data_IF_908988098954
#
_entry.id   IF_908988098954
#
_cell.length_a   1.000
_cell.length_b   1.000
_cell.length_c   1.000
_cell.angle_alpha   90.00
_cell.angle_beta   90.00
_cell.angle_gamma   90.00
#
_symmetry.space_group_name_H-M   'P 1'
#
loop_
_entity.id
_entity.type
_entity.pdbx_description
1 polymer ?
2 polymer ?
3 non-polymer ?
4 non-polymer ?
5 water ?
#
loop_
_entity_poly.entity_id
_entity_poly.type
_entity_poly.pdbx_seq_one_letter_code
_entity_poly.pdbx_strand_id
2 'polyribonucleotide' 'GG' ?
#
# COMPACT_ATOMS: atom_id res chain seq x y z
N UNK A 1 -19.32 5.92 22.29
CA UNK A 1 -18.27 6.87 21.90
C UNK A 1 -17.75 6.60 20.49
N UNK A 2 -18.46 5.75 19.76
CA UNK A 2 -18.14 5.53 18.36
C UNK A 2 -18.32 6.81 17.56
N UNK A 3 -17.44 7.02 16.59
CA UNK A 3 -17.55 8.13 15.66
C UNK A 3 -17.00 7.67 14.31
N UNK A 4 -17.78 7.77 13.22
CA UNK A 4 -17.31 7.22 11.94
C UNK A 4 -16.16 7.99 11.33
N UNK A 5 -15.79 9.15 11.88
CA UNK A 5 -14.66 9.92 11.35
C UNK A 5 -13.37 9.65 12.13
N UNK A 6 -13.41 8.88 13.21
CA UNK A 6 -12.22 8.52 13.95
C UNK A 6 -11.31 7.60 13.14
N UNK A 7 -10.03 7.62 13.47
CA UNK A 7 -8.99 6.94 12.68
C UNK A 7 -8.35 5.83 13.50
N UNK A 8 -8.22 4.65 12.91
CA UNK A 8 -7.52 3.52 13.53
C UNK A 8 -6.10 3.49 13.00
N UNK A 9 -5.13 3.68 13.90
CA UNK A 9 -3.71 3.53 13.59
C UNK A 9 -3.23 2.17 14.11
N UNK A 10 -2.45 1.47 13.30
CA UNK A 10 -2.00 0.12 13.66
C UNK A 10 -0.54 -0.05 13.25
N UNK A 11 0.18 -0.83 14.06
CA UNK A 11 1.54 -1.23 13.73
C UNK A 11 1.73 -2.69 14.13
N UNK A 12 2.28 -3.48 13.22
CA UNK A 12 2.55 -4.89 13.47
C UNK A 12 4.06 -5.15 13.45
N UNK A 13 4.46 -6.21 14.13
CA UNK A 13 5.75 -6.86 13.89
C UNK A 13 5.47 -8.24 13.35
N UNK A 14 6.35 -8.71 12.45
CA UNK A 14 6.18 -9.98 11.76
C UNK A 14 7.47 -10.77 11.81
N UNK A 15 7.37 -12.08 11.52
CA UNK A 15 8.57 -12.93 11.46
C UNK A 15 9.33 -12.76 10.15
N UNK A 16 8.79 -12.04 9.18
CA UNK A 16 9.47 -11.83 7.92
C UNK A 16 8.60 -10.96 7.03
N UNK A 17 9.08 -10.72 5.81
CA UNK A 17 8.44 -9.77 4.87
C UNK A 17 7.34 -10.36 3.99
N UNK A 18 7.06 -11.67 4.10
CA UNK A 18 6.13 -12.33 3.18
C UNK A 18 4.78 -12.52 3.86
N UNK A 19 3.74 -11.76 3.50
CA UNK A 19 2.46 -11.88 4.23
C UNK A 19 1.87 -13.28 4.21
N UNK A 20 2.17 -14.08 3.19
CA UNK A 20 1.60 -15.42 3.11
C UNK A 20 2.44 -16.49 3.80
N UNK A 21 3.76 -16.33 3.86
CA UNK A 21 4.62 -17.35 4.45
C UNK A 21 5.03 -17.04 5.90
N UNK A 22 5.04 -15.77 6.28
CA UNK A 22 5.43 -15.36 7.63
C UNK A 22 4.17 -15.09 8.44
N UNK A 23 4.34 -14.73 9.72
CA UNK A 23 3.21 -14.55 10.63
C UNK A 23 3.41 -13.29 11.45
N UNK A 24 2.33 -12.87 12.12
CA UNK A 24 2.35 -11.70 13.00
C UNK A 24 2.82 -12.13 14.39
N UNK A 25 3.73 -11.36 14.98
CA UNK A 25 4.19 -11.61 16.33
C UNK A 25 3.94 -10.46 17.30
N UNK A 26 3.59 -9.26 16.83
CA UNK A 26 3.18 -8.20 17.73
C UNK A 26 2.18 -7.31 17.03
N UNK A 27 1.26 -6.72 17.82
CA UNK A 27 0.33 -5.76 17.27
C UNK A 27 0.04 -4.70 18.32
N UNK A 28 -0.30 -3.50 17.85
CA UNK A 28 -0.74 -2.43 18.74
C UNK A 28 -1.58 -1.46 17.91
N UNK A 29 -2.46 -0.73 18.59
CA UNK A 29 -3.35 0.22 17.94
C UNK A 29 -3.46 1.48 18.77
N UNK A 30 -3.80 2.58 18.08
CA UNK A 30 -4.16 3.86 18.69
C UNK A 30 -5.28 4.44 17.85
N UNK A 31 -6.29 5.02 18.51
CA UNK A 31 -7.39 5.70 17.83
C UNK A 31 -7.22 7.20 18.02
N UNK A 32 -7.29 7.95 16.92
CA UNK A 32 -7.34 9.41 16.97
C UNK A 32 -8.65 9.88 16.36
N UNK A 33 -8.97 11.15 16.58
CA UNK A 33 -10.06 11.74 15.80
C UNK A 33 -9.52 12.15 14.43
N UNK A 34 -10.40 12.70 13.61
CA UNK A 34 -10.00 13.02 12.23
C UNK A 34 -8.97 14.15 12.18
N UNK A 35 -8.80 14.89 13.27
CA UNK A 35 -7.79 15.93 13.36
C UNK A 35 -6.53 15.47 14.11
N UNK A 36 -6.33 14.16 14.21
CA UNK A 36 -5.11 13.55 14.74
C UNK A 36 -4.91 13.77 16.24
N UNK A 37 -5.97 14.06 16.98
CA UNK A 37 -5.91 14.11 18.43
C UNK A 37 -6.14 12.71 19.00
N UNK A 38 -5.24 12.27 19.88
CA UNK A 38 -5.34 10.90 20.38
C UNK A 38 -6.52 10.75 21.32
N UNK A 39 -7.37 9.76 21.04
CA UNK A 39 -8.51 9.44 21.89
C UNK A 39 -8.23 8.31 22.86
N UNK A 40 -7.54 7.25 22.41
CA UNK A 40 -7.31 6.09 23.26
C UNK A 40 -6.19 5.26 22.66
N UNK A 41 -5.38 4.68 23.54
CA UNK A 41 -4.34 3.77 23.10
C UNK A 41 -4.82 2.33 23.32
N UNK A 42 -4.64 1.51 22.29
CA UNK A 42 -5.07 0.13 22.35
C UNK A 42 -4.04 -0.76 23.02
N UNK A 43 -4.37 -2.04 23.10
CA UNK A 43 -3.45 -2.99 23.74
C UNK A 43 -2.26 -3.31 22.87
N UNK A 44 -1.12 -3.50 23.52
CA UNK A 44 0.10 -3.99 22.86
C UNK A 44 0.20 -5.47 23.17
N UNK A 45 0.20 -6.31 22.13
CA UNK A 45 0.03 -7.75 22.30
C UNK A 45 1.15 -8.48 21.58
N UNK A 46 1.94 -9.26 22.33
CA UNK A 46 2.85 -10.24 21.75
C UNK A 46 2.10 -11.53 21.48
N UNK A 47 2.27 -12.08 20.29
CA UNK A 47 1.45 -13.21 19.83
C UNK A 47 2.32 -14.46 19.82
N UNK A 48 1.87 -15.50 20.52
CA UNK A 48 2.67 -16.70 20.64
C UNK A 48 2.85 -17.39 19.29
N UNK A 49 4.05 -17.93 19.07
CA UNK A 49 4.35 -18.74 17.89
C UNK A 49 5.24 -19.90 18.32
N UNK A 50 5.15 -21.05 17.64
CA UNK A 50 6.01 -22.19 17.99
C UNK A 50 7.48 -21.85 17.82
N UNK A 51 8.32 -22.59 18.56
CA UNK A 51 9.75 -22.28 18.59
C UNK A 51 10.38 -22.42 17.20
N UNK A 52 9.91 -23.39 16.41
CA UNK A 52 10.49 -23.56 15.08
C UNK A 52 10.25 -22.35 14.19
N UNK A 53 9.17 -21.60 14.43
CA UNK A 53 8.92 -20.39 13.66
C UNK A 53 9.93 -19.31 14.04
N UNK A 54 10.17 -19.15 15.35
CA UNK A 54 11.19 -18.23 15.82
C UNK A 54 12.56 -18.64 15.31
N UNK A 55 12.89 -19.92 15.42
CA UNK A 55 14.18 -20.42 14.93
C UNK A 55 14.34 -20.19 13.44
N UNK A 56 13.24 -20.22 12.69
CA UNK A 56 13.29 -20.10 11.26
C UNK A 56 13.40 -18.71 10.69
N UNK A 57 13.40 -17.67 11.53
CA UNK A 57 13.46 -16.31 11.02
C UNK A 57 14.81 -16.04 10.39
N UNK A 58 14.82 -15.13 9.40
CA UNK A 58 16.05 -14.79 8.72
C UNK A 58 16.99 -14.03 9.64
N UNK A 59 18.15 -13.63 9.12
CA UNK A 59 19.17 -13.04 9.98
C UNK A 59 18.71 -11.70 10.57
N UNK A 60 18.08 -10.85 9.75
CA UNK A 60 17.64 -9.55 10.23
C UNK A 60 16.59 -9.69 11.34
N UNK A 61 15.57 -10.51 11.11
CA UNK A 61 14.51 -10.65 12.10
C UNK A 61 15.00 -11.37 13.35
N UNK A 62 15.91 -12.33 13.19
CA UNK A 62 16.47 -13.02 14.37
C UNK A 62 17.18 -12.03 15.29
N UNK A 63 17.99 -11.14 14.72
CA UNK A 63 18.72 -10.19 15.54
C UNK A 63 17.79 -9.14 16.14
N UNK A 64 16.91 -8.59 15.31
CA UNK A 64 16.10 -7.45 15.75
C UNK A 64 15.07 -7.87 16.80
N UNK A 65 14.35 -8.96 16.55
CA UNK A 65 13.37 -9.40 17.54
C UNK A 65 14.03 -10.04 18.74
N UNK A 66 15.25 -10.54 18.57
CA UNK A 66 16.02 -11.00 19.72
C UNK A 66 16.35 -9.86 20.65
N UNK A 67 17.03 -8.83 20.13
CA UNK A 67 17.51 -7.78 21.02
C UNK A 67 16.41 -6.81 21.46
N UNK A 68 15.27 -6.76 20.77
CA UNK A 68 14.17 -5.93 21.27
C UNK A 68 13.45 -6.60 22.44
N UNK A 69 13.67 -7.89 22.66
CA UNK A 69 12.93 -8.64 23.64
C UNK A 69 11.66 -9.29 23.12
N UNK A 70 11.28 -9.03 21.86
CA UNK A 70 10.03 -9.59 21.34
C UNK A 70 10.11 -11.11 21.22
N UNK A 71 11.25 -11.64 20.79
CA UNK A 71 11.38 -13.09 20.66
C UNK A 71 11.05 -13.79 21.98
N UNK A 72 11.62 -13.29 23.08
CA UNK A 72 11.29 -13.86 24.39
C UNK A 72 9.82 -13.64 24.73
N UNK A 73 9.28 -12.46 24.40
CA UNK A 73 7.87 -12.18 24.67
C UNK A 73 6.95 -13.11 23.87
N UNK A 74 7.34 -13.43 22.63
CA UNK A 74 6.56 -14.35 21.81
C UNK A 74 6.56 -15.74 22.43
N UNK A 75 7.75 -16.20 22.86
CA UNK A 75 7.85 -17.49 23.52
C UNK A 75 6.99 -17.56 24.77
N UNK A 76 7.00 -16.49 25.59
CA UNK A 76 6.28 -16.49 26.86
C UNK A 76 4.79 -16.19 26.71
N UNK A 77 4.38 -15.60 25.59
CA UNK A 77 2.97 -15.28 25.40
C UNK A 77 2.10 -16.52 25.41
N UNK A 78 0.92 -16.41 26.01
CA UNK A 78 -0.14 -17.39 25.86
C UNK A 78 -1.31 -16.86 25.03
N UNK A 79 -1.08 -15.81 24.24
CA UNK A 79 -2.13 -15.19 23.41
C UNK A 79 -1.95 -15.65 21.97
N UNK A 80 -2.96 -16.33 21.42
CA UNK A 80 -2.91 -16.77 20.04
C UNK A 80 -3.22 -15.63 19.09
N UNK A 81 -2.94 -15.85 17.81
CA UNK A 81 -3.32 -14.90 16.77
C UNK A 81 -4.79 -14.53 16.86
N UNK A 82 -5.66 -15.54 17.02
CA UNK A 82 -7.10 -15.27 17.08
C UNK A 82 -7.47 -14.50 18.34
N UNK A 83 -6.84 -14.82 19.49
CA UNK A 83 -7.16 -14.10 20.71
C UNK A 83 -6.69 -12.65 20.64
N UNK A 84 -5.53 -12.42 20.02
CA UNK A 84 -5.05 -11.05 19.87
C UNK A 84 -5.96 -10.25 18.94
N UNK A 85 -6.41 -10.87 17.85
CA UNK A 85 -7.38 -10.24 16.96
C UNK A 85 -8.65 -9.85 17.72
N UNK A 86 -9.16 -10.76 18.57
CA UNK A 86 -10.39 -10.49 19.29
C UNK A 86 -10.20 -9.40 20.34
N UNK A 87 -9.04 -9.40 21.02
CA UNK A 87 -8.75 -8.34 21.98
C UNK A 87 -8.68 -6.97 21.31
N UNK A 88 -8.07 -6.90 20.13
CA UNK A 88 -7.95 -5.61 19.45
C UNK A 88 -9.31 -5.15 18.92
N UNK A 89 -10.13 -6.06 18.41
CA UNK A 89 -11.47 -5.69 17.96
C UNK A 89 -12.32 -5.19 19.12
N UNK A 90 -12.20 -5.82 20.29
CA UNK A 90 -12.99 -5.37 21.43
C UNK A 90 -12.62 -3.95 21.84
N UNK A 91 -11.35 -3.57 21.71
CA UNK A 91 -10.96 -2.19 21.97
C UNK A 91 -11.49 -1.25 20.89
N UNK A 92 -11.28 -1.61 19.61
CA UNK A 92 -11.64 -0.69 18.51
C UNK A 92 -13.14 -0.45 18.44
N UNK A 93 -13.95 -1.45 18.77
CA UNK A 93 -15.39 -1.31 18.67
C UNK A 93 -15.92 -0.20 19.58
N UNK A 94 -15.20 0.14 20.64
CA UNK A 94 -15.65 1.20 21.52
C UNK A 94 -15.48 2.59 20.90
N UNK A 95 -14.73 2.71 19.80
CA UNK A 95 -14.29 4.03 19.35
C UNK A 95 -14.62 4.31 17.90
N UNK A 96 -14.67 3.27 17.07
CA UNK A 96 -14.87 3.41 15.63
C UNK A 96 -15.87 2.36 15.15
N UNK A 97 -16.90 2.73 14.39
CA UNK A 97 -17.80 1.71 13.85
C UNK A 97 -17.15 0.97 12.69
N UNK A 98 -17.69 -0.20 12.38
CA UNK A 98 -17.10 -1.05 11.35
C UNK A 98 -17.16 -0.36 9.99
N UNK A 99 -16.11 -0.55 9.20
CA UNK A 99 -15.96 -0.09 7.82
C UNK A 99 -15.75 1.42 7.69
N UNK A 100 -15.58 2.15 8.78
CA UNK A 100 -15.49 3.61 8.69
C UNK A 100 -14.06 4.12 8.52
N UNK A 101 -13.09 3.52 9.21
CA UNK A 101 -11.79 4.16 9.17
C UNK A 101 -10.85 3.47 8.18
N UNK A 102 -10.06 4.25 7.46
CA UNK A 102 -8.96 3.66 6.69
C UNK A 102 -7.96 3.05 7.65
N UNK A 103 -7.09 2.19 7.11
CA UNK A 103 -5.96 1.73 7.93
C UNK A 103 -4.86 2.79 7.84
N UNK A 104 -4.36 3.19 9.00
CA UNK A 104 -3.55 4.39 9.11
C UNK A 104 -2.16 4.01 9.61
N UNK A 105 -1.12 4.55 8.99
CA UNK A 105 0.24 4.32 9.48
C UNK A 105 1.29 4.55 8.40
N UNK A 106 2.49 4.01 8.65
CA UNK A 106 3.58 4.08 7.67
C UNK A 106 3.65 2.76 6.92
N UNK A 107 3.54 2.84 5.59
CA UNK A 107 3.61 1.67 4.70
C UNK A 107 2.66 0.58 5.17
N UNK A 108 1.42 0.98 5.46
CA UNK A 108 0.44 0.04 6.02
C UNK A 108 -0.18 -0.89 4.99
N UNK A 109 0.19 -0.80 3.71
CA UNK A 109 -0.15 -1.88 2.80
C UNK A 109 0.44 -3.20 3.30
N UNK A 110 1.67 -3.16 3.82
CA UNK A 110 2.28 -4.35 4.40
C UNK A 110 1.43 -4.90 5.54
N UNK A 111 1.04 -4.03 6.48
CA UNK A 111 0.21 -4.47 7.60
C UNK A 111 -1.14 -5.01 7.12
N UNK A 112 -1.79 -4.34 6.16
CA UNK A 112 -3.10 -4.84 5.71
C UNK A 112 -2.97 -6.21 5.07
N UNK A 113 -1.89 -6.45 4.34
CA UNK A 113 -1.69 -7.76 3.72
C UNK A 113 -1.56 -8.85 4.78
N UNK A 114 -0.81 -8.57 5.86
CA UNK A 114 -0.69 -9.56 6.93
C UNK A 114 -2.02 -9.77 7.65
N UNK A 115 -2.76 -8.69 7.92
CA UNK A 115 -4.07 -8.83 8.54
C UNK A 115 -5.02 -9.64 7.67
N UNK A 116 -5.04 -9.36 6.37
CA UNK A 116 -5.92 -10.09 5.46
C UNK A 116 -5.70 -11.59 5.55
N UNK A 117 -4.44 -12.01 5.63
CA UNK A 117 -4.13 -13.43 5.70
C UNK A 117 -4.37 -13.99 7.10
N UNK A 118 -3.99 -13.27 8.16
CA UNK A 118 -3.89 -13.88 9.48
C UNK A 118 -4.96 -13.42 10.47
N UNK A 119 -5.54 -12.24 10.27
CA UNK A 119 -6.59 -11.71 11.13
C UNK A 119 -7.66 -11.08 10.23
N UNK A 120 -8.35 -11.90 9.43
CA UNK A 120 -9.27 -11.33 8.43
C UNK A 120 -10.48 -10.64 9.03
N UNK A 121 -10.91 -11.01 10.23
CA UNK A 121 -12.03 -10.28 10.83
C UNK A 121 -11.61 -8.86 11.16
N UNK A 122 -10.40 -8.69 11.68
CA UNK A 122 -9.89 -7.35 11.93
C UNK A 122 -9.63 -6.60 10.63
N UNK A 123 -9.05 -7.26 9.63
CA UNK A 123 -8.83 -6.58 8.35
C UNK A 123 -10.15 -6.06 7.80
N UNK A 124 -11.22 -6.86 7.93
CA UNK A 124 -12.52 -6.49 7.40
C UNK A 124 -13.19 -5.36 8.14
N UNK A 125 -12.67 -5.02 9.32
CA UNK A 125 -13.23 -3.93 10.13
C UNK A 125 -12.84 -2.56 9.58
N UNK A 126 -11.77 -2.48 8.80
CA UNK A 126 -11.35 -1.23 8.19
C UNK A 126 -12.15 -0.90 6.94
N UNK A 127 -12.25 0.40 6.67
CA UNK A 127 -12.62 0.86 5.32
C UNK A 127 -11.58 0.35 4.32
N UNK A 128 -11.93 0.36 3.03
CA UNK A 128 -10.98 -0.16 2.05
C UNK A 128 -9.83 0.81 1.76
N UNK A 129 -9.95 2.08 2.13
CA UNK A 129 -8.89 3.05 1.91
C UNK A 129 -7.69 2.78 2.81
N UNK A 130 -6.49 3.06 2.29
CA UNK A 130 -5.27 3.12 3.08
C UNK A 130 -4.87 4.58 3.27
N UNK A 131 -4.54 4.96 4.50
CA UNK A 131 -3.99 6.28 4.79
C UNK A 131 -2.50 6.07 5.10
N UNK A 132 -1.66 6.27 4.10
CA UNK A 132 -0.24 5.90 4.15
C UNK A 132 0.59 7.15 4.34
N UNK A 133 1.08 7.36 5.57
CA UNK A 133 1.92 8.51 5.87
C UNK A 133 3.16 8.52 4.99
N UNK A 134 3.69 7.35 4.63
CA UNK A 134 4.92 7.32 3.83
C UNK A 134 4.70 7.70 2.37
N UNK A 135 3.46 7.77 1.90
CA UNK A 135 3.21 8.44 0.63
C UNK A 135 3.59 9.91 0.71
N UNK A 136 3.16 10.58 1.79
CA UNK A 136 3.54 11.98 2.02
C UNK A 136 5.04 12.12 2.28
N UNK A 137 5.63 11.17 3.02
CA UNK A 137 7.07 11.19 3.25
C UNK A 137 7.83 11.23 1.92
N UNK A 138 7.46 10.36 0.99
CA UNK A 138 8.12 10.34 -0.32
C UNK A 138 7.85 11.62 -1.09
N UNK A 139 6.62 12.13 -1.06
CA UNK A 139 6.34 13.38 -1.74
C UNK A 139 7.12 14.54 -1.13
N UNK A 140 7.21 14.58 0.20
CA UNK A 140 7.93 15.68 0.84
C UNK A 140 9.42 15.60 0.52
N UNK A 141 9.98 14.38 0.44
CA UNK A 141 11.39 14.24 0.12
C UNK A 141 11.73 14.82 -1.25
N UNK A 142 10.78 14.77 -2.19
CA UNK A 142 11.05 15.21 -3.56
C UNK A 142 10.62 16.65 -3.80
N UNK A 143 9.55 17.10 -3.14
CA UNK A 143 8.98 18.43 -3.38
C UNK A 143 9.34 19.45 -2.31
N UNK A 144 9.64 19.02 -1.09
CA UNK A 144 9.94 19.93 0.02
C UNK A 144 10.94 19.28 0.98
N UNK A 145 12.18 19.11 0.53
CA UNK A 145 13.16 18.42 1.38
C UNK A 145 13.35 19.07 2.73
N UNK A 146 13.12 20.38 2.83
CA UNK A 146 13.23 21.07 4.11
C UNK A 146 12.21 20.56 5.12
N UNK A 147 11.04 20.13 4.66
CA UNK A 147 10.01 19.64 5.57
C UNK A 147 10.35 18.25 6.11
N UNK A 148 11.08 17.44 5.34
CA UNK A 148 11.46 16.12 5.84
C UNK A 148 12.56 16.22 6.89
N UNK A 149 13.41 17.24 6.81
CA UNK A 149 14.46 17.41 7.81
C UNK A 149 13.92 18.04 9.09
N UNK A 150 12.88 18.87 8.99
CA UNK A 150 12.30 19.50 10.16
C UNK A 150 11.77 18.49 11.17
N UNK A 151 11.45 17.27 10.72
CA UNK A 151 10.83 16.28 11.59
C UNK A 151 11.90 15.33 12.14
N UNK A 152 12.10 15.39 13.45
CA UNK A 152 13.02 14.49 14.14
C UNK A 152 12.25 13.27 14.62
N UNK A 153 12.61 12.09 14.10
CA UNK A 153 11.93 10.85 14.51
C UNK A 153 12.56 10.27 15.77
N UNK A 156 12.71 4.53 18.15
CA UNK A 156 11.59 4.12 18.98
C UNK A 156 11.17 2.68 18.70
N UNK A 157 11.59 1.77 19.56
CA UNK A 157 11.33 0.34 19.39
C UNK A 157 10.08 -0.13 20.13
N UNK A 158 9.49 0.69 20.98
CA UNK A 158 8.24 0.32 21.62
C UNK A 158 7.08 0.58 20.68
N UNK A 159 6.11 -0.35 20.66
CA UNK A 159 5.06 -0.31 19.65
C UNK A 159 4.26 0.99 19.73
N UNK A 160 3.85 1.40 20.94
CA UNK A 160 3.05 2.62 21.04
C UNK A 160 3.86 3.85 20.67
N UNK A 161 5.16 3.88 21.00
CA UNK A 161 6.00 4.98 20.53
C UNK A 161 6.03 5.02 19.02
N UNK A 162 6.11 3.85 18.39
CA UNK A 162 6.16 3.80 16.93
C UNK A 162 4.90 4.40 16.32
N UNK A 163 3.73 4.06 16.86
CA UNK A 163 2.49 4.59 16.31
C UNK A 163 2.38 6.08 16.61
N UNK A 164 2.74 6.49 17.82
CA UNK A 164 2.74 7.93 18.14
C UNK A 164 3.60 8.70 17.16
N UNK A 165 4.75 8.13 16.75
CA UNK A 165 5.62 8.83 15.82
C UNK A 165 5.01 8.89 14.41
N UNK A 166 4.24 7.87 14.03
CA UNK A 166 3.53 7.93 12.75
C UNK A 166 2.47 9.03 12.76
N UNK A 167 1.74 9.15 13.86
CA UNK A 167 0.75 10.22 13.99
C UNK A 167 1.44 11.58 13.97
N UNK A 168 2.55 11.71 14.71
CA UNK A 168 3.29 12.96 14.74
C UNK A 168 3.88 13.30 13.38
N UNK A 169 4.26 12.28 12.60
CA UNK A 169 4.78 12.55 11.26
C UNK A 169 3.68 13.13 10.38
N UNK A 170 2.47 12.57 10.45
CA UNK A 170 1.36 13.12 9.67
C UNK A 170 1.02 14.54 10.14
N UNK A 171 1.01 14.76 11.46
CA UNK A 171 0.79 16.12 11.97
C UNK A 171 1.81 17.10 11.39
N UNK A 172 3.05 16.65 11.25
CA UNK A 172 4.10 17.50 10.70
C UNK A 172 3.81 17.88 9.26
N UNK A 173 3.36 16.92 8.44
CA UNK A 173 3.02 17.23 7.06
C UNK A 173 1.78 18.10 6.99
N UNK A 174 0.78 17.83 7.84
CA UNK A 174 -0.42 18.65 7.82
C UNK A 174 -0.09 20.11 8.11
N UNK A 175 0.88 20.35 9.00
CA UNK A 175 1.19 21.70 9.43
C UNK A 175 2.16 22.41 8.50
N UNK A 176 3.09 21.68 7.87
CA UNK A 176 4.17 22.31 7.12
C UNK A 176 4.24 21.90 5.64
N UNK A 177 3.43 20.95 5.20
CA UNK A 177 3.47 20.46 3.84
C UNK A 177 2.16 20.62 3.10
N UNK A 178 1.04 20.51 3.80
CA UNK A 178 -0.30 20.56 3.22
C UNK A 178 -0.86 21.97 3.41
N UNK A 179 -1.59 22.44 2.41
CA UNK A 179 -2.13 23.80 2.39
C UNK A 179 -3.61 23.75 2.75
N UNK A 180 -3.95 24.27 3.92
CA UNK A 180 -5.33 24.30 4.39
C UNK A 180 -5.84 25.72 4.61
N UNK B 1 20.28 7.40 -18.79
CA UNK B 1 19.25 8.37 -18.43
C UNK B 1 18.63 8.06 -17.07
N UNK B 2 19.26 7.16 -16.32
CA UNK B 2 18.75 6.82 -14.99
C UNK B 2 18.81 8.03 -14.07
N UNK B 3 17.87 8.10 -13.14
CA UNK B 3 17.78 9.15 -12.14
C UNK B 3 17.06 8.59 -10.92
N UNK B 4 17.68 8.61 -9.75
CA UNK B 4 17.07 7.94 -8.59
C UNK B 4 15.77 8.56 -8.11
N UNK B 5 15.40 9.75 -8.59
CA UNK B 5 14.18 10.39 -8.16
C UNK B 5 13.05 10.31 -9.18
N UNK B 6 13.28 9.67 -10.32
CA UNK B 6 12.19 9.43 -11.28
C UNK B 6 11.17 8.46 -10.69
N UNK B 7 9.93 8.59 -11.14
CA UNK B 7 8.82 7.84 -10.59
C UNK B 7 8.29 6.84 -11.61
N UNK B 8 8.05 5.61 -11.17
CA UNK B 8 7.47 4.57 -12.01
C UNK B 8 5.99 4.47 -11.67
N UNK B 9 5.16 4.69 -12.68
CA UNK B 9 3.71 4.60 -12.59
C UNK B 9 3.26 3.33 -13.32
N UNK B 10 2.36 2.57 -12.71
CA UNK B 10 1.95 1.29 -13.29
C UNK B 10 0.43 1.18 -13.26
N UNK B 11 -0.10 0.38 -14.18
CA UNK B 11 -1.52 0.04 -14.21
C UNK B 11 -1.64 -1.40 -14.67
N UNK B 12 -2.47 -2.18 -13.98
CA UNK B 12 -2.64 -3.59 -14.27
C UNK B 12 -4.10 -3.90 -14.53
N UNK B 13 -4.34 -4.88 -15.40
CA UNK B 13 -5.61 -5.57 -15.48
C UNK B 13 -5.43 -7.02 -15.06
N UNK B 14 -6.44 -7.57 -14.38
CA UNK B 14 -6.37 -8.93 -13.86
C UNK B 14 -7.68 -9.65 -14.13
N UNK B 15 -7.65 -11.00 -14.06
CA UNK B 15 -8.87 -11.78 -14.24
C UNK B 15 -9.81 -11.65 -13.05
N UNK B 16 -9.37 -11.02 -11.99
CA UNK B 16 -10.09 -10.93 -10.74
C UNK B 16 -9.17 -10.33 -9.70
N UNK B 17 -9.71 -10.19 -8.48
CA UNK B 17 -9.03 -9.41 -7.45
C UNK B 17 -8.21 -10.24 -6.47
N UNK B 18 -8.12 -11.56 -6.66
CA UNK B 18 -7.45 -12.41 -5.69
C UNK B 18 -6.20 -13.02 -6.31
N UNK B 19 -5.01 -12.63 -5.89
CA UNK B 19 -3.78 -13.16 -6.50
C UNK B 19 -3.65 -14.68 -6.46
N UNK B 20 -4.30 -15.37 -5.52
CA UNK B 20 -4.23 -16.83 -5.47
C UNK B 20 -5.11 -17.47 -6.54
N UNK B 21 -6.18 -16.79 -6.95
CA UNK B 21 -7.11 -17.33 -7.92
C UNK B 21 -6.91 -16.75 -9.31
N UNK B 22 -6.34 -15.56 -9.39
CA UNK B 22 -6.36 -14.71 -10.56
C UNK B 22 -4.95 -14.41 -11.05
N UNK B 23 -4.85 -13.89 -12.28
CA UNK B 23 -3.56 -13.60 -12.89
C UNK B 23 -3.64 -12.23 -13.57
N UNK B 24 -2.47 -11.67 -13.85
CA UNK B 24 -2.39 -10.42 -14.59
C UNK B 24 -2.62 -10.69 -16.07
N UNK B 25 -3.45 -9.87 -16.70
CA UNK B 25 -3.68 -10.00 -18.14
C UNK B 25 -3.29 -8.76 -18.93
N UNK B 26 -3.11 -7.61 -18.30
CA UNK B 26 -2.56 -6.45 -19.00
C UNK B 26 -1.70 -5.65 -18.04
N UNK B 27 -0.63 -5.06 -18.58
CA UNK B 27 0.22 -4.16 -17.81
C UNK B 27 0.67 -2.98 -18.67
N UNK B 28 0.89 -1.85 -18.01
CA UNK B 28 1.36 -0.63 -18.65
C UNK B 28 2.18 0.15 -17.63
N UNK B 29 3.15 0.91 -18.12
CA UNK B 29 3.97 1.75 -17.26
C UNK B 29 4.20 3.12 -17.90
N UNK B 30 4.41 4.11 -17.04
CA UNK B 30 4.87 5.43 -17.44
C UNK B 30 5.93 5.86 -16.44
N UNK B 31 7.01 6.47 -16.93
CA UNK B 31 8.05 7.05 -16.08
C UNK B 31 7.94 8.56 -16.16
N UNK B 32 7.87 9.21 -15.01
CA UNK B 32 7.92 10.67 -14.91
C UNK B 32 9.14 11.09 -14.13
N UNK B 33 9.47 12.38 -14.20
CA UNK B 33 10.46 12.92 -13.28
C UNK B 33 9.79 13.22 -11.95
N UNK B 34 10.59 13.69 -10.99
CA UNK B 34 10.07 14.01 -9.66
C UNK B 34 8.95 15.04 -9.69
N UNK B 35 8.86 15.84 -10.75
CA UNK B 35 7.84 16.88 -10.86
C UNK B 35 6.71 16.51 -11.81
N UNK B 36 6.54 15.21 -12.08
CA UNK B 36 5.39 14.64 -12.79
C UNK B 36 5.39 14.95 -14.29
N UNK B 37 6.52 15.40 -14.84
CA UNK B 37 6.64 15.52 -16.29
C UNK B 37 6.95 14.16 -16.89
N UNK B 38 6.19 13.78 -17.93
CA UNK B 38 6.40 12.49 -18.55
C UNK B 38 7.79 12.41 -19.17
N UNK B 39 8.54 11.35 -18.83
CA UNK B 39 9.81 11.08 -19.47
C UNK B 39 9.69 10.05 -20.59
N UNK B 40 8.95 8.97 -20.34
CA UNK B 40 8.74 7.95 -21.36
C UNK B 40 7.49 7.15 -21.00
N UNK B 41 6.73 6.76 -22.03
CA UNK B 41 5.60 5.87 -21.87
C UNK B 41 6.03 4.45 -22.23
N UNK B 42 5.75 3.51 -21.35
CA UNK B 42 6.23 2.16 -21.50
C UNK B 42 5.33 1.32 -22.39
N UNK B 43 5.71 0.06 -22.57
CA UNK B 43 4.89 -0.84 -23.39
C UNK B 43 3.58 -1.20 -22.69
N UNK B 44 2.53 -1.31 -23.49
CA UNK B 44 1.23 -1.78 -23.04
C UNK B 44 1.12 -3.23 -23.49
N UNK B 45 1.15 -4.18 -22.56
CA UNK B 45 1.31 -5.59 -22.89
C UNK B 45 0.07 -6.36 -22.47
N UNK B 46 -0.54 -7.06 -23.42
CA UNK B 46 -1.59 -8.03 -23.14
C UNK B 46 -0.92 -9.39 -22.94
N UNK B 47 -1.16 -10.01 -21.78
CA UNK B 47 -0.41 -11.18 -21.34
C UNK B 47 -1.23 -12.42 -21.65
N UNK B 48 -0.64 -13.35 -22.40
CA UNK B 48 -1.37 -14.53 -22.83
C UNK B 48 -1.79 -15.38 -21.63
N UNK B 49 -3.00 -15.95 -21.72
CA UNK B 49 -3.49 -16.90 -20.73
C UNK B 49 -4.25 -18.00 -21.45
N UNK B 50 -4.14 -19.25 -21.00
CA UNK B 50 -4.86 -20.34 -21.66
C UNK B 50 -6.36 -20.21 -21.44
N UNK B 51 -7.10 -20.97 -22.23
CA UNK B 51 -8.56 -20.84 -22.24
C UNK B 51 -9.18 -21.17 -20.88
N UNK B 52 -8.69 -22.20 -20.20
CA UNK B 52 -9.30 -22.55 -18.91
C UNK B 52 -9.17 -21.40 -17.92
N UNK B 53 -8.07 -20.65 -17.96
CA UNK B 53 -7.95 -19.49 -17.09
C UNK B 53 -8.94 -18.41 -17.51
N UNK B 54 -9.14 -18.22 -18.83
CA UNK B 54 -10.11 -17.24 -19.28
C UNK B 54 -11.53 -17.64 -18.89
N UNK B 55 -11.85 -18.93 -18.97
CA UNK B 55 -13.19 -19.38 -18.63
C UNK B 55 -13.43 -19.35 -17.13
N UNK B 56 -12.38 -19.37 -16.32
CA UNK B 56 -12.45 -19.31 -14.87
C UNK B 56 -12.80 -17.95 -14.30
N UNK B 57 -12.99 -16.93 -15.13
CA UNK B 57 -13.37 -15.61 -14.65
C UNK B 57 -14.83 -15.59 -14.24
N UNK B 58 -15.16 -14.78 -13.23
CA UNK B 58 -16.53 -14.65 -12.77
C UNK B 58 -17.34 -13.89 -13.83
N UNK B 59 -18.57 -13.51 -13.47
CA UNK B 59 -19.48 -12.92 -14.44
C UNK B 59 -19.05 -11.51 -14.82
N UNK B 60 -18.73 -10.68 -13.82
CA UNK B 60 -18.38 -9.29 -14.11
C UNK B 60 -17.10 -9.19 -14.91
N UNK B 61 -16.10 -10.03 -14.59
CA UNK B 61 -14.82 -9.96 -15.29
C UNK B 61 -14.90 -10.55 -16.69
N UNK B 62 -15.67 -11.63 -16.88
CA UNK B 62 -15.86 -12.16 -18.23
C UNK B 62 -16.53 -11.13 -19.13
N UNK B 63 -17.49 -10.38 -18.59
CA UNK B 63 -18.19 -9.38 -19.39
C UNK B 63 -17.30 -8.19 -19.67
N UNK B 64 -16.62 -7.67 -18.64
CA UNK B 64 -15.86 -6.43 -18.82
C UNK B 64 -14.65 -6.63 -19.72
N UNK B 65 -13.91 -7.73 -19.53
CA UNK B 65 -12.74 -7.96 -20.39
C UNK B 65 -13.17 -8.43 -21.78
N UNK B 66 -14.30 -9.11 -21.90
CA UNK B 66 -14.82 -9.44 -23.22
C UNK B 66 -15.22 -8.20 -24.01
N UNK B 67 -16.00 -7.32 -23.38
CA UNK B 67 -16.54 -6.16 -24.09
C UNK B 67 -15.43 -5.17 -24.47
N UNK B 68 -14.39 -5.08 -23.64
CA UNK B 68 -13.28 -4.17 -23.92
C UNK B 68 -12.33 -4.71 -24.97
N UNK B 69 -12.49 -5.96 -25.39
CA UNK B 69 -11.55 -6.57 -26.30
C UNK B 69 -10.29 -7.12 -25.67
N UNK B 70 -10.08 -6.91 -24.36
CA UNK B 70 -8.87 -7.42 -23.71
C UNK B 70 -8.83 -8.95 -23.75
N UNK B 71 -9.98 -9.60 -23.59
CA UNK B 71 -10.00 -11.06 -23.61
C UNK B 71 -9.47 -11.61 -24.93
N UNK B 72 -9.88 -11.01 -26.06
CA UNK B 72 -9.37 -11.47 -27.35
C UNK B 72 -7.89 -11.12 -27.51
N UNK B 73 -7.47 -9.95 -27.03
CA UNK B 73 -6.04 -9.62 -27.04
C UNK B 73 -5.23 -10.64 -26.23
N UNK B 74 -5.77 -11.06 -25.09
CA UNK B 74 -5.08 -12.03 -24.24
C UNK B 74 -5.00 -13.38 -24.94
N UNK B 75 -6.12 -13.82 -25.50
CA UNK B 75 -6.17 -15.09 -26.22
C UNK B 75 -5.16 -15.13 -27.36
N UNK B 76 -5.03 -14.04 -28.12
CA UNK B 76 -4.11 -14.00 -29.25
C UNK B 76 -2.67 -13.76 -28.84
N UNK B 77 -2.43 -13.13 -27.69
CA UNK B 77 -1.10 -12.72 -27.29
C UNK B 77 -0.11 -13.88 -27.32
N UNK B 78 1.10 -13.60 -27.79
CA UNK B 78 2.21 -14.55 -27.65
C UNK B 78 3.22 -14.12 -26.59
N UNK B 79 2.80 -13.28 -25.64
CA UNK B 79 3.69 -12.79 -24.59
C UNK B 79 3.27 -13.43 -23.27
N UNK B 80 4.18 -14.20 -22.67
CA UNK B 80 3.92 -14.85 -21.40
C UNK B 80 4.09 -13.85 -20.25
N UNK B 81 3.58 -14.24 -19.07
CA UNK B 81 3.74 -13.43 -17.88
C UNK B 81 5.20 -13.05 -17.67
N UNK B 82 6.09 -14.04 -17.72
CA UNK B 82 7.52 -13.80 -17.52
C UNK B 82 8.09 -12.91 -18.61
N UNK B 83 7.64 -13.08 -19.86
CA UNK B 83 8.16 -12.24 -20.93
C UNK B 83 7.69 -10.81 -20.77
N UNK B 84 6.44 -10.61 -20.34
CA UNK B 84 5.94 -9.25 -20.12
C UNK B 84 6.68 -8.58 -18.98
N UNK B 85 6.96 -9.33 -17.90
CA UNK B 85 7.77 -8.81 -16.81
C UNK B 85 9.14 -8.36 -17.32
N UNK B 86 9.78 -9.20 -18.13
CA UNK B 86 11.09 -8.86 -18.66
C UNK B 86 11.02 -7.65 -19.60
N UNK B 87 9.98 -7.59 -20.44
CA UNK B 87 9.82 -6.46 -21.35
C UNK B 87 9.67 -5.16 -20.57
N UNK B 88 8.87 -5.16 -19.51
CA UNK B 88 8.70 -3.97 -18.69
C UNK B 88 9.98 -3.58 -17.96
N UNK B 89 10.69 -4.58 -17.40
CA UNK B 89 11.94 -4.28 -16.70
C UNK B 89 12.97 -3.66 -17.62
N UNK B 90 13.10 -4.19 -18.85
CA UNK B 90 14.03 -3.62 -19.81
C UNK B 90 13.71 -2.16 -20.11
N UNK B 91 12.43 -1.80 -20.11
CA UNK B 91 12.06 -0.38 -20.30
C UNK B 91 12.44 0.44 -19.07
N UNK B 92 12.04 -0.02 -17.87
CA UNK B 92 12.22 0.79 -16.67
C UNK B 92 13.69 1.01 -16.33
N UNK B 93 14.55 0.02 -16.63
CA UNK B 93 15.96 0.13 -16.29
C UNK B 93 16.65 1.27 -17.04
N UNK B 94 16.11 1.68 -18.18
CA UNK B 94 16.68 2.81 -18.90
C UNK B 94 16.46 4.13 -18.18
N UNK B 95 15.53 4.19 -17.23
CA UNK B 95 15.09 5.44 -16.64
C UNK B 95 15.24 5.51 -15.14
N UNK B 96 15.05 4.40 -14.42
CA UNK B 96 15.05 4.42 -12.96
C UNK B 96 15.97 3.34 -12.42
N UNK B 97 16.81 3.65 -11.43
CA UNK B 97 17.60 2.60 -10.77
C UNK B 97 16.74 1.68 -9.93
N UNK B 98 17.33 0.53 -9.58
CA UNK B 98 16.62 -0.46 -8.78
C UNK B 98 16.36 0.07 -7.37
N UNK B 99 15.20 -0.28 -6.83
CA UNK B 99 14.79 0.03 -5.46
C UNK B 99 14.75 1.54 -5.18
N UNK B 100 14.57 2.37 -6.19
CA UNK B 100 14.51 3.82 -5.98
C UNK B 100 13.08 4.34 -5.96
N UNK B 101 12.28 3.93 -6.92
CA UNK B 101 10.94 4.49 -7.03
C UNK B 101 9.93 3.65 -6.26
N UNK B 102 9.08 4.28 -5.45
CA UNK B 102 7.87 3.58 -4.99
C UNK B 102 6.99 3.22 -6.17
N UNK B 103 6.07 2.29 -5.94
CA UNK B 103 4.99 2.11 -6.91
C UNK B 103 4.05 3.31 -6.82
N UNK B 104 3.80 3.96 -7.96
CA UNK B 104 2.95 5.15 -8.00
C UNK B 104 1.67 4.92 -8.77
N UNK B 105 0.59 5.43 -8.22
CA UNK B 105 -0.70 5.43 -8.88
C UNK B 105 -1.81 5.39 -7.85
N UNK B 106 -2.90 4.73 -8.24
CA UNK B 106 -4.08 4.57 -7.41
C UNK B 106 -4.33 3.08 -7.17
N UNK B 107 -4.79 2.75 -5.96
CA UNK B 107 -5.07 1.36 -5.57
C UNK B 107 -3.86 0.46 -5.85
N UNK B 108 -2.68 0.94 -5.49
CA UNK B 108 -1.48 0.21 -5.87
C UNK B 108 -1.08 -0.85 -4.86
N UNK B 109 -1.72 -0.92 -3.68
CA UNK B 109 -1.49 -2.06 -2.80
C UNK B 109 -1.94 -3.34 -3.48
N UNK B 110 -3.12 -3.29 -4.11
CA UNK B 110 -3.59 -4.43 -4.90
C UNK B 110 -2.61 -4.77 -6.01
N UNK B 111 -2.09 -3.76 -6.73
CA UNK B 111 -1.07 -4.02 -7.74
C UNK B 111 0.15 -4.70 -7.14
N UNK B 112 0.63 -4.19 -6.01
CA UNK B 112 1.81 -4.79 -5.40
C UNK B 112 1.57 -6.26 -5.06
N UNK B 113 0.37 -6.60 -4.59
CA UNK B 113 0.06 -8.00 -4.26
C UNK B 113 0.19 -8.89 -5.49
N UNK B 114 -0.30 -8.40 -6.63
CA UNK B 114 -0.26 -9.21 -7.84
C UNK B 114 1.14 -9.32 -8.38
N UNK B 115 1.91 -8.23 -8.32
CA UNK B 115 3.31 -8.29 -8.78
C UNK B 115 4.13 -9.22 -7.90
N UNK B 116 3.94 -9.11 -6.58
CA UNK B 116 4.67 -9.99 -5.66
C UNK B 116 4.46 -11.45 -6.01
N UNK B 117 3.23 -11.84 -6.30
CA UNK B 117 2.91 -13.23 -6.62
C UNK B 117 3.34 -13.64 -8.03
N UNK B 118 3.07 -12.79 -9.05
CA UNK B 118 3.21 -13.19 -10.45
C UNK B 118 4.42 -12.60 -11.16
N UNK B 119 4.96 -11.47 -10.70
CA UNK B 119 6.14 -10.85 -11.30
C UNK B 119 7.08 -10.39 -10.20
N UNK B 120 7.63 -11.34 -9.42
CA UNK B 120 8.40 -10.95 -8.24
C UNK B 120 9.66 -10.16 -8.54
N UNK B 121 10.26 -10.35 -9.71
CA UNK B 121 11.44 -9.56 -10.05
C UNK B 121 11.06 -8.11 -10.30
N UNK B 122 9.96 -7.87 -11.03
CA UNK B 122 9.50 -6.49 -11.17
C UNK B 122 9.10 -5.91 -9.82
N UNK B 123 8.36 -6.66 -9.00
CA UNK B 123 7.96 -6.15 -7.69
C UNK B 123 9.19 -5.73 -6.88
N UNK B 124 10.25 -6.52 -6.92
CA UNK B 124 11.47 -6.21 -6.19
C UNK B 124 12.25 -5.05 -6.76
N UNK B 125 11.94 -4.63 -7.99
CA UNK B 125 12.64 -3.50 -8.59
C UNK B 125 12.19 -2.17 -7.99
N UNK B 126 10.97 -2.12 -7.45
CA UNK B 126 10.48 -0.93 -6.79
C UNK B 126 11.06 -0.80 -5.40
N UNK B 127 11.10 0.43 -4.90
CA UNK B 127 11.19 0.65 -3.47
C UNK B 127 9.98 0.01 -2.80
N UNK B 128 10.13 -0.36 -1.52
CA UNK B 128 9.02 -1.04 -0.86
C UNK B 128 7.85 -0.11 -0.55
N UNK B 129 8.06 1.19 -0.58
CA UNK B 129 6.96 2.11 -0.30
C UNK B 129 6.01 2.22 -1.50
N UNK B 130 4.78 2.62 -1.17
CA UNK B 130 3.77 2.95 -2.17
C UNK B 130 3.56 4.46 -2.18
N UNK B 131 3.40 5.02 -3.38
CA UNK B 131 2.99 6.41 -3.52
C UNK B 131 1.58 6.35 -4.08
N UNK B 132 0.59 6.33 -3.19
CA UNK B 132 -0.81 6.13 -3.57
C UNK B 132 -1.56 7.45 -3.47
N UNK B 133 -2.04 7.95 -4.62
CA UNK B 133 -2.73 9.24 -4.66
C UNK B 133 -3.95 9.25 -3.75
N UNK B 134 -4.55 8.08 -3.52
CA UNK B 134 -5.76 8.03 -2.71
C UNK B 134 -5.51 8.40 -1.24
N UNK B 135 -4.26 8.34 -0.77
CA UNK B 135 -3.96 8.93 0.55
C UNK B 135 -4.22 10.43 0.54
N UNK B 136 -3.79 11.12 -0.51
CA UNK B 136 -4.08 12.55 -0.61
C UNK B 136 -5.58 12.80 -0.76
N UNK B 137 -6.27 11.94 -1.51
CA UNK B 137 -7.72 12.09 -1.66
C UNK B 137 -8.42 11.96 -0.32
N UNK B 138 -8.01 11.00 0.51
CA UNK B 138 -8.63 10.79 1.81
C UNK B 138 -8.40 12.00 2.72
N UNK B 139 -7.15 12.50 2.78
CA UNK B 139 -6.85 13.66 3.61
C UNK B 139 -7.60 14.90 3.12
N UNK B 140 -7.69 15.08 1.80
CA UNK B 140 -8.43 16.22 1.27
C UNK B 140 -9.91 16.13 1.61
N UNK B 141 -10.50 14.92 1.51
CA UNK B 141 -11.89 14.74 1.87
C UNK B 141 -12.17 15.22 3.29
N UNK B 142 -11.21 15.03 4.20
CA UNK B 142 -11.37 15.43 5.59
C UNK B 142 -10.99 16.88 5.83
N UNK B 143 -9.87 17.34 5.25
CA UNK B 143 -9.31 18.64 5.63
C UNK B 143 -9.51 19.74 4.60
N UNK B 144 -9.85 19.41 3.35
CA UNK B 144 -10.10 20.42 2.32
C UNK B 144 -11.01 19.84 1.25
N UNK B 145 -12.29 19.61 1.60
CA UNK B 145 -13.18 18.87 0.69
C UNK B 145 -13.33 19.53 -0.68
N UNK B 146 -13.17 20.85 -0.76
CA UNK B 146 -13.33 21.54 -2.04
C UNK B 146 -12.27 21.11 -3.05
N UNK B 147 -11.08 20.73 -2.56
CA UNK B 147 -10.02 20.32 -3.48
C UNK B 147 -10.34 18.97 -4.09
N UNK B 148 -10.86 18.04 -3.28
CA UNK B 148 -11.23 16.73 -3.81
C UNK B 148 -12.35 16.86 -4.84
N UNK B 149 -13.34 17.70 -4.57
CA UNK B 149 -14.47 17.81 -5.48
C UNK B 149 -14.16 18.59 -6.74
N UNK B 150 -13.12 19.41 -6.75
CA UNK B 150 -12.78 20.14 -7.96
C UNK B 150 -11.95 19.33 -8.95
N UNK B 151 -11.67 18.06 -8.66
CA UNK B 151 -10.91 17.25 -9.61
C UNK B 151 -11.84 16.63 -10.65
N UNK B 152 -11.48 16.83 -11.91
CA UNK B 152 -12.25 16.41 -13.08
C UNK B 152 -11.64 15.12 -13.62
N UNK B 153 -12.22 13.97 -13.26
CA UNK B 153 -11.62 12.70 -13.64
C UNK B 153 -11.97 12.38 -15.09
N UNK B 154 -10.97 12.45 -15.97
CA UNK B 154 -11.16 12.19 -17.39
C UNK B 154 -11.32 10.72 -17.73
N UNK B 155 -11.17 10.39 -19.01
CA UNK B 155 -11.42 9.03 -19.50
C UNK B 155 -10.24 8.12 -19.17
N UNK B 156 -10.55 6.93 -18.63
CA UNK B 156 -9.52 5.97 -18.24
C UNK B 156 -9.79 4.59 -18.85
N UNK B 157 -10.42 4.55 -20.02
CA UNK B 157 -10.74 3.24 -20.61
C UNK B 157 -9.49 2.48 -21.04
N UNK B 158 -8.47 3.16 -21.54
CA UNK B 158 -7.26 2.52 -22.03
C UNK B 158 -6.10 2.83 -21.09
N UNK B 159 -5.08 1.95 -21.12
CA UNK B 159 -4.15 1.84 -20.00
C UNK B 159 -3.32 3.10 -19.81
N UNK B 160 -2.87 3.72 -20.90
CA UNK B 160 -2.01 4.89 -20.75
C UNK B 160 -2.81 6.10 -20.28
N UNK B 161 -4.02 6.28 -20.81
CA UNK B 161 -4.92 7.32 -20.30
C UNK B 161 -5.23 7.09 -18.82
N UNK B 162 -5.41 5.83 -18.43
CA UNK B 162 -5.66 5.50 -17.01
C UNK B 162 -4.52 6.01 -16.14
N UNK B 163 -3.28 5.67 -16.49
CA UNK B 163 -2.13 6.15 -15.71
C UNK B 163 -2.05 7.66 -15.74
N UNK B 164 -2.22 8.26 -16.93
CA UNK B 164 -2.11 9.71 -17.05
C UNK B 164 -3.12 10.43 -16.16
N UNK B 165 -4.31 9.85 -15.96
CA UNK B 165 -5.27 10.47 -15.06
C UNK B 165 -4.81 10.38 -13.60
N UNK B 166 -4.11 9.32 -13.25
CA UNK B 166 -3.56 9.24 -11.90
C UNK B 166 -2.47 10.29 -11.69
N UNK B 167 -1.65 10.52 -12.71
CA UNK B 167 -0.65 11.59 -12.64
C UNK B 167 -1.34 12.94 -12.55
N UNK B 168 -2.41 13.14 -13.32
CA UNK B 168 -3.14 14.41 -13.27
C UNK B 168 -3.80 14.63 -11.91
N UNK B 169 -4.28 13.54 -11.28
CA UNK B 169 -4.85 13.66 -9.95
C UNK B 169 -3.82 14.13 -8.94
N UNK B 170 -2.64 13.48 -8.93
CA UNK B 170 -1.56 13.91 -8.06
C UNK B 170 -1.15 15.35 -8.36
N UNK B 171 -1.06 15.70 -9.66
CA UNK B 171 -0.72 17.07 -10.04
C UNK B 171 -1.74 18.06 -9.48
N UNK B 172 -3.04 17.70 -9.53
CA UNK B 172 -4.09 18.52 -8.95
C UNK B 172 -3.84 18.76 -7.46
N UNK B 173 -3.52 17.69 -6.72
CA UNK B 173 -3.29 17.83 -5.29
C UNK B 173 -2.01 18.62 -4.99
N UNK B 174 -0.99 18.48 -5.83
CA UNK B 174 0.20 19.31 -5.63
C UNK B 174 -0.11 20.78 -5.83
N UNK B 175 -0.94 21.11 -6.83
CA UNK B 175 -1.21 22.50 -7.12
C UNK B 175 -2.16 23.13 -6.11
N UNK B 176 -3.05 22.36 -5.50
CA UNK B 176 -4.11 22.95 -4.68
C UNK B 176 -4.18 22.43 -3.26
N UNK B 177 -3.46 21.37 -2.91
CA UNK B 177 -3.49 20.80 -1.57
C UNK B 177 -2.13 20.84 -0.88
N UNK B 178 -1.05 21.02 -1.63
CA UNK B 178 0.31 20.96 -1.11
C UNK B 178 0.88 22.38 -1.08
N UNK B 179 1.50 22.73 0.03
CA UNK B 179 2.11 24.04 0.23
C UNK B 179 3.53 24.01 -0.34
N UNK B 180 3.78 24.85 -1.35
CA UNK B 180 5.11 24.95 -1.94
C UNK B 180 5.43 26.41 -2.28
X LIG D 1 -4.92 -6.89 1.19
X LIG D 1 -4.80 -5.67 0.60
X LIG D 1 -5.72 -5.58 -0.40
X LIG D 1 -6.44 -6.74 -0.43
X LIG D 1 -5.93 -7.56 0.58
X LIG E 1 12.12 8.09 7.86
X LIG F 1 -12.68 5.68 -3.85
#
# INVERSE_FOLDING_TARGET
>A
MQNPQNLIWIALEMTGLDPDRDVIIEMATIVTDSDLNTLAEGPVIAIHQPEEILAGMDEWNTRQHGQSGLTQRVRESTVSMAEAEAQTLAFLEQWVPKRSSPICGNSICQDRRFLYRHMPRLEGYFHYRNLDVSTLKELAARWAPQVRESFKKGNTHLALDDIRESIAELRHYRDHFIKL
>B
MQNPQNLIWIALEMTGLDPDRDVIIEMATIVTDSDLNTLAEGPVIAIHQPEEILAGMDEWNTRQHGQSGLTQRVRESTVSMAEAEAQTLAFLEQWVPKRSSPICGNSICQDRRFLYRHMPRLEGYFHYRNLDVSTLKELAARWAPQVRESFKKGNTHLALDDIRESIAELRHYRDHFIKL
>D hetero
1 IMD N1 C2 N3 C4 C5
>E hetero
1 MN MN
>F hetero
1 MN MN
#
